data_IF_436469796977
#
_entry.id   IF_436469796977
#
_cell.length_a   1.000
_cell.length_b   1.000
_cell.length_c   1.000
_cell.angle_alpha   90.00
_cell.angle_beta   90.00
_cell.angle_gamma   90.00
#
_symmetry.space_group_name_H-M   'P 1'
#
loop_
_entity.id
_entity.type
_entity.pdbx_description
1 polymer ?
#
# COMPACT_ATOMS: atom_id res chain seq x y z
N UNK A 1 -10.23 3.33 4.94
CA UNK A 1 -10.50 1.75 4.34
C UNK A 1 -10.07 1.86 2.77
N UNK A 2 -9.54 0.81 2.26
CA UNK A 2 -8.98 0.53 1.27
C UNK A 2 -9.94 -0.82 0.68
N UNK A 3 -9.74 -0.64 -0.43
CA UNK A 3 -10.82 -1.21 -1.30
C UNK A 3 -10.85 -1.25 -3.20
N UNK A 4 -11.03 -2.45 -3.12
CA UNK A 4 -10.25 -3.12 -5.11
C UNK A 4 -11.84 -3.90 -4.89
N UNK A 5 -12.61 -3.51 -6.34
CA UNK A 5 -13.76 -4.31 -6.28
C UNK A 5 -13.01 -5.13 -7.55
N UNK A 6 -12.20 -5.18 -8.47
CA UNK A 6 -11.30 -6.29 -9.25
C UNK A 6 -11.39 -7.57 -8.29
N UNK A 7 -10.49 -7.33 -7.03
CA UNK A 7 -9.16 -8.11 -6.37
C UNK A 7 -10.60 -8.44 -5.47
N UNK A 8 -11.82 -7.93 -5.01
CA UNK A 8 -12.80 -8.17 -3.74
C UNK A 8 -12.46 -7.99 -3.04
N UNK A 9 -11.46 -7.11 -2.45
CA UNK A 9 -10.88 -6.83 -1.15
C UNK A 9 -11.57 -5.08 -0.53
N UNK A 10 -11.70 -5.22 1.05
CA UNK A 10 -12.51 -4.14 1.25
C UNK A 10 -11.57 -4.36 2.79
N UNK A 11 -10.73 -3.34 2.93
CA UNK A 11 -10.05 -3.53 4.39
C UNK A 11 -9.92 -2.05 4.88
N UNK A 12 -10.22 -2.17 5.97
CA UNK A 12 -9.69 -1.44 7.23
C UNK A 12 -8.32 -0.94 7.77
N UNK A 13 -8.02 0.00 7.26
CA UNK A 13 -6.52 0.35 7.12
C UNK A 13 -6.30 1.45 8.79
N UNK A 14 -5.44 1.16 9.42
CA UNK A 14 -5.19 1.45 10.81
C UNK A 14 -3.58 2.44 11.02
N UNK A 15 -4.03 3.42 11.48
CA UNK A 15 -2.58 4.32 11.86
C UNK A 15 -1.27 3.62 12.30
N UNK A 16 -0.17 4.21 11.58
CA UNK A 16 0.53 3.62 11.80
C UNK A 16 1.22 1.59 10.84
N UNK A 17 2.33 1.65 10.37
CA UNK A 17 2.82 0.34 10.14
C UNK A 17 3.55 -0.41 10.48
N UNK A 18 3.84 -0.67 11.76
CA UNK A 18 4.85 -1.39 11.97
C UNK A 18 4.30 -1.89 13.48
N UNK A 19 4.81 -2.87 13.77
CA UNK A 19 4.49 -3.76 14.91
C UNK A 19 3.50 -4.62 15.07
N UNK A 20 3.06 -4.94 16.01
CA UNK A 20 1.38 -5.21 16.48
C UNK A 20 0.50 -5.26 15.38
N UNK A 21 0.53 -3.74 14.81
CA UNK A 21 -0.36 -3.55 14.47
C UNK A 21 -1.23 -4.54 13.06
N UNK A 22 0.29 -4.46 12.20
CA UNK A 22 -0.23 -5.19 11.01
C UNK A 22 -0.72 -6.76 10.70
N UNK A 23 -0.47 -7.22 12.13
CA UNK A 23 -0.88 -8.70 12.81
C UNK A 23 -2.36 -8.75 12.75
N UNK A 24 -3.55 -7.45 12.38
CA UNK A 24 -5.17 -6.74 12.00
C UNK A 24 -5.35 -6.30 11.08
N UNK A 25 -4.05 -5.50 10.51
CA UNK A 25 -5.03 -4.94 9.53
C UNK A 25 -3.68 -4.61 8.74
N UNK A 26 -3.84 -3.29 7.37
CA UNK A 26 -2.93 -2.91 7.04
C UNK A 26 -2.71 -1.58 7.60
N UNK A 27 -1.64 -0.99 7.67
CA UNK A 27 -1.52 0.08 8.83
C UNK A 27 -1.01 1.24 8.07
N UNK A 28 -1.25 2.76 8.15
CA UNK A 28 -1.08 3.68 7.65
C UNK A 28 0.26 4.19 7.73
N UNK A 29 1.71 4.57 6.95
CA UNK A 29 2.58 5.49 7.34
C UNK A 29 2.63 6.80 8.09
N UNK A 30 2.67 6.79 9.37
CA UNK A 30 2.28 8.34 9.91
C UNK A 30 2.89 9.24 9.24
N UNK A 31 4.34 9.03 8.82
CA UNK A 31 4.98 9.90 8.29
C UNK A 31 5.24 10.10 6.64
N UNK A 32 3.58 9.30 6.34
CA UNK A 32 2.97 9.51 4.71
C UNK A 32 2.01 10.76 5.07
N UNK A 33 1.20 11.47 3.52
CA UNK A 33 0.70 11.83 3.54
C UNK A 33 -0.97 11.24 3.62
N UNK A 34 -2.29 12.19 4.30
CA UNK A 34 -3.18 11.07 4.01
C UNK A 34 -3.67 11.02 2.94
N UNK A 35 -5.14 10.81 2.04
CA UNK A 35 -5.61 10.69 1.05
C UNK A 35 -5.82 12.25 0.80
N UNK A 36 -6.18 12.66 -0.37
CA UNK A 36 -6.38 14.40 -0.57
C UNK A 36 -5.45 15.03 -0.10
N UNK A 37 -4.21 14.89 0.24
CA UNK A 37 -3.49 16.20 0.77
C UNK A 37 -2.60 16.30 -0.39
N UNK A 38 -2.17 15.89 -1.42
CA UNK A 38 -1.30 16.69 -2.28
C UNK A 38 0.24 15.53 -1.91
N UNK A 39 0.06 14.89 -1.43
CA UNK A 39 1.60 14.08 -1.28
C UNK A 39 0.80 12.52 -1.35
N UNK A 40 2.17 11.92 -1.18
CA UNK A 40 2.29 10.28 -1.39
C UNK A 40 1.64 9.80 0.17
N UNK A 41 0.62 8.39 -0.10
CA UNK A 41 -0.53 7.86 0.69
C UNK A 41 0.26 6.67 1.05
N UNK A 42 1.49 5.81 2.03
CA UNK A 42 1.77 5.00 2.14
C UNK A 42 0.94 3.69 3.19
N UNK A 43 0.66 2.92 2.58
CA UNK A 43 0.07 1.97 3.14
C UNK A 43 0.90 0.55 3.03
N UNK A 44 0.60 -0.28 4.26
CA UNK A 44 1.99 -1.78 4.51
C UNK A 44 1.00 -2.59 5.14
N UNK A 45 1.16 -3.75 4.35
CA UNK A 45 0.79 -4.82 5.32
C UNK A 45 1.49 -6.11 5.10
N UNK A 46 0.97 -7.32 5.67
CA UNK A 46 1.97 -8.70 5.25
C UNK A 46 1.39 -9.36 4.00
N UNK A 47 2.85 -9.74 3.52
CA UNK A 47 2.72 -10.82 2.27
C UNK A 47 1.87 -11.87 2.19
N UNK A 48 2.01 -12.35 3.26
CA UNK A 48 0.68 -14.00 3.37
C UNK A 48 -0.32 -13.60 3.92
N UNK A 49 -1.04 -12.31 4.50
CA UNK A 49 -2.57 -12.08 4.73
C UNK A 49 -3.02 -10.96 3.99
N UNK A 50 -2.69 -9.68 4.70
CA UNK A 50 -3.88 -8.53 3.93
C UNK A 50 -3.20 -8.26 2.73
N UNK A 51 -2.04 -8.34 1.99
CA UNK A 51 -1.25 -7.62 0.86
C UNK A 51 -0.63 -8.66 0.00
N UNK A 52 -1.41 -10.23 0.74
CA UNK A 52 -1.21 -11.43 -0.57
C UNK A 52 -1.64 -10.88 -1.88
N UNK A 53 -2.66 -10.54 -1.65
CA UNK A 53 -3.75 -10.39 -3.19
C UNK A 53 -2.64 -9.33 -3.94
N UNK A 54 -2.05 -8.72 -3.80
CA UNK A 54 -0.81 -7.76 -4.44
C UNK A 54 -0.11 -8.33 -5.07
N UNK A 55 0.01 -9.64 -5.28
CA UNK A 55 0.34 -10.54 -6.12
C UNK A 55 -0.04 -10.63 -7.61
N UNK A 56 -1.50 -10.11 -7.27
CA UNK A 56 -2.58 -10.34 -8.49
C UNK A 56 -2.95 -8.99 -9.20
N UNK A 57 -1.94 -7.88 -8.63
CA UNK A 57 -2.55 -6.66 -9.06
C UNK A 57 -1.91 -6.49 -10.42
N UNK A 58 -2.13 -5.46 -11.25
CA UNK A 58 -1.83 -5.08 -12.52
C UNK A 58 -2.09 -3.51 -12.65
N UNK A 59 -0.62 -3.59 -13.71
CA UNK A 59 -1.26 -1.79 -14.23
C UNK A 59 -2.81 -1.75 -14.36
N UNK A 60 -2.80 -0.13 -14.52
CA UNK A 60 -4.49 0.40 -14.78
C UNK A 60 -5.26 -0.42 -13.67
N UNK A 61 -5.14 -1.04 -12.75
CA UNK A 61 -6.18 -1.76 -11.70
C UNK A 61 -6.50 -0.59 -10.70
N UNK A 62 -7.58 -0.51 -10.19
CA UNK A 62 -8.40 0.67 -8.94
C UNK A 62 -8.42 0.63 -8.00
N UNK A 63 -7.93 1.22 -6.88
CA UNK A 63 -7.96 1.07 -5.93
C UNK A 63 -8.79 2.66 -5.39
N UNK A 64 -9.59 2.37 -3.93
CA UNK A 64 -10.59 3.05 -3.65
C UNK A 64 -10.29 3.66 -2.48
N UNK A 65 -9.52 4.57 -1.82
CA UNK A 65 -9.31 5.04 -0.35
C UNK A 65 -10.58 5.74 0.11
N UNK A 66 -11.06 5.47 1.40
CA UNK A 66 -12.32 5.72 2.26
C UNK A 66 -11.86 6.31 3.24
N UNK A 67 -12.14 7.90 3.58
CA UNK A 67 -11.30 8.48 4.97
C UNK A 67 -12.19 8.05 5.84
N UNK A 68 -12.40 9.07 6.89
CA UNK A 68 -13.10 8.91 8.12
C UNK A 68 -14.26 9.87 7.99
N UNK A 69 -14.26 10.98 6.67
CA UNK A 69 -15.53 11.89 5.87
C UNK A 69 -16.43 11.29 5.21
N UNK A 70 -16.15 10.19 5.36
CA UNK A 70 -16.83 9.49 3.50
C UNK A 70 -16.45 9.43 2.41
N UNK A 71 -15.14 10.82 2.33
CA UNK A 71 -14.93 11.01 1.04
C UNK A 71 -13.67 9.78 0.45
N UNK A 72 -14.52 9.52 -0.83
CA UNK A 72 -13.76 8.22 -1.46
C UNK A 72 -13.11 8.77 -2.83
N UNK A 73 -11.71 8.65 -2.96
CA UNK A 73 -10.74 8.57 -3.52
C UNK A 73 -10.16 7.77 -4.81
N UNK A 74 -9.84 7.58 -5.89
CA UNK A 74 -9.85 6.61 -7.06
C UNK A 74 -8.72 6.67 -7.16
N UNK A 75 -7.73 5.70 -7.47
CA UNK A 75 -6.07 5.61 -7.86
C UNK A 75 -6.28 4.54 -8.66
N UNK A 76 -5.31 4.72 -9.84
CA UNK A 76 -5.17 4.15 -10.74
C UNK A 76 -3.64 3.64 -10.94
N UNK A 77 -3.27 2.22 -11.43
CA UNK A 77 -2.06 1.29 -10.77
C UNK A 77 -1.22 1.64 -11.65
N UNK A 78 0.36 2.54 -11.76
CA UNK A 78 0.59 2.80 -12.63
C UNK A 78 2.09 2.46 -12.75
N UNK A 79 2.86 1.68 -11.74
CA UNK A 79 3.62 1.01 -11.20
C UNK A 79 4.30 0.04 -10.42
N UNK A 80 4.80 -0.94 -10.67
CA UNK A 80 4.60 -2.03 -9.86
C UNK A 80 6.50 -2.74 -9.81
N UNK A 81 6.91 -2.49 -8.57
CA UNK A 81 8.47 -2.98 -9.01
C UNK A 81 8.84 -3.30 -7.38
N UNK A 82 9.91 -4.14 -7.12
CA UNK A 82 10.71 -5.07 -6.25
C UNK A 82 12.01 -4.05 -5.86
N UNK A 83 11.81 -3.63 -4.74
CA UNK A 83 13.37 -2.59 -4.00
C UNK A 83 13.88 -3.38 -3.15
N UNK A 84 14.90 -2.98 -2.99
CA UNK A 84 15.42 -3.46 -2.01
C UNK A 84 15.78 -2.61 -0.73
N UNK A 85 15.05 -2.74 0.57
CA UNK A 85 14.99 -1.94 1.72
C UNK A 85 16.54 -1.59 1.97
N UNK A 86 17.31 -2.22 1.97
CA UNK A 86 18.78 -2.10 2.48
C UNK A 86 19.79 -0.95 1.21
N UNK A 87 18.91 -0.78 0.30
CA UNK A 87 19.85 0.16 -0.26
C UNK A 87 18.58 1.10 -1.25
N UNK A 88 17.73 1.47 -0.74
CA UNK A 88 16.56 2.69 -1.06
C UNK A 88 15.67 2.38 -0.11
N UNK A 89 14.84 3.99 0.34
CA UNK A 89 13.65 4.09 0.61
C UNK A 89 13.07 4.22 0.06
N UNK A 90 11.41 4.08 0.69
CA UNK A 90 10.32 4.12 -0.16
C UNK A 90 9.95 5.98 0.10
N UNK A 91 10.22 6.48 -1.80
CA UNK A 91 9.95 7.43 -2.11
C UNK A 91 8.23 8.62 -1.37
N UNK A 92 8.41 9.15 -0.88
CA UNK A 92 7.20 10.18 0.10
C UNK A 92 7.08 11.59 -1.05
N UNK A 93 6.53 11.67 -1.85
CA UNK A 93 6.77 13.05 -2.61
C UNK A 93 5.45 14.18 -2.24
N UNK A 94 5.91 15.36 -1.86
CA UNK A 94 4.99 16.27 -1.34
C UNK A 94 3.95 16.91 -2.91
N UNK A 95 4.48 17.15 -3.42
CA UNK A 95 3.65 17.39 -4.98
C UNK A 95 3.20 16.27 -5.93
N UNK A 96 2.47 14.99 -4.93
CA UNK A 96 2.35 14.42 -6.50
C UNK A 96 0.91 13.16 -5.25
N UNK A 97 -0.26 13.18 -6.07
CA UNK A 97 -1.06 12.81 -5.04
C UNK A 97 -1.21 11.10 -5.68
N UNK A 98 -0.66 10.38 -4.55
CA UNK A 98 -0.09 8.61 -5.33
C UNK A 98 -0.11 7.93 -3.88
N UNK A 99 -0.84 6.99 -4.08
CA UNK A 99 -1.13 6.08 -3.07
C UNK A 99 0.18 4.66 -3.75
N UNK A 100 1.17 4.31 -2.36
CA UNK A 100 1.85 3.40 -2.57
C UNK A 100 1.20 2.25 -1.69
N UNK A 101 1.26 1.14 -1.92
CA UNK A 101 1.10 -0.20 -1.08
C UNK A 101 1.94 -1.11 -1.33
N UNK A 102 2.31 -1.05 -0.23
CA UNK A 102 3.58 -2.22 -0.22
C UNK A 102 3.66 -3.35 1.07
N UNK A 103 4.56 -4.56 0.46
CA UNK A 103 4.51 -5.65 1.64
C UNK A 103 6.09 -6.54 1.31
N UNK A 104 6.20 -7.59 2.21
CA UNK A 104 7.96 -7.81 2.25
C UNK A 104 7.77 -8.71 0.75
N UNK A 105 8.79 -9.42 0.14
CA UNK A 105 9.00 -9.92 -1.24
C UNK A 105 9.75 -11.02 -1.08
N UNK A 106 9.94 -12.47 -1.46
CA UNK A 106 8.97 -12.84 -2.52
C UNK A 106 7.61 -13.53 -1.62
N UNK A 107 6.04 -13.60 -1.85
CA UNK A 107 5.35 -13.54 -1.61
C UNK A 107 5.48 -15.43 -1.20
N UNK A 108 6.06 -16.21 -1.61
CA UNK A 108 6.36 -17.15 -1.27
C UNK A 108 7.46 -17.67 -0.21
N UNK A 109 7.70 -16.61 0.46
CA UNK A 109 9.48 -17.14 0.96
C UNK A 109 8.30 -17.65 2.64
N UNK A 110 9.72 -18.74 2.72
CA UNK A 110 9.97 -19.42 4.03
C UNK A 110 10.20 -18.72 5.29
N UNK A 111 11.24 -17.94 4.93
CA UNK A 111 11.69 -17.02 6.02
C UNK A 111 10.73 -15.61 6.02
N UNK A 112 10.77 -15.13 7.20
CA UNK A 112 10.07 -13.81 7.55
C UNK A 112 11.50 -12.50 7.40
N UNK A 113 11.46 -11.44 7.13
CA UNK A 113 12.15 -10.47 7.73
C UNK A 113 13.38 -10.58 6.12
N UNK A 114 12.95 -10.74 4.98
CA UNK A 114 13.86 -10.47 3.87
C UNK A 114 14.16 -9.17 3.09
N UNK A 115 15.35 -8.57 2.56
CA UNK A 115 15.48 -7.03 2.48
C UNK A 115 14.54 -6.31 1.32
N UNK A 116 13.93 -7.49 0.44
CA UNK A 116 13.01 -6.92 -0.49
C UNK A 116 11.50 -6.56 -0.11
N UNK A 117 11.18 -5.49 -0.99
CA UNK A 117 9.91 -5.05 -0.67
C UNK A 117 8.94 -4.81 -2.46
N UNK A 118 7.86 -5.27 -2.33
CA UNK A 118 6.89 -5.34 -3.47
C UNK A 118 5.59 -3.77 -2.99
N UNK A 119 6.27 -3.22 -3.83
CA UNK A 119 5.58 -1.69 -4.30
C UNK A 119 4.65 -1.74 -5.24
N UNK A 120 3.33 -1.35 -4.94
CA UNK A 120 2.06 -0.79 -6.13
C UNK A 120 2.85 0.56 -5.66
N UNK A 121 2.04 0.91 -6.74
CA UNK A 121 2.24 2.72 -7.15
C UNK A 121 1.21 3.20 -7.68
N UNK A 122 0.29 3.68 -7.54
CA UNK A 122 -1.20 4.13 -8.03
C UNK A 122 -1.29 5.79 -8.19
N UNK A 123 -1.56 6.57 -9.18
CA UNK A 123 -2.08 7.56 -8.86
C UNK A 123 -3.37 8.30 -9.19
N UNK A 124 -3.40 8.87 -8.56
CA UNK A 124 -5.29 9.68 -8.50
C UNK A 124 -5.76 10.11 -9.50
N UNK A 125 -6.69 9.40 -9.90
CA UNK A 125 -7.49 10.27 -11.09
C UNK A 125 -9.02 11.03 -11.09
#
# INVERSE_FOLDING_TARGET
>A
KLSSNKHKQELIVLSGDKGNSLAFAPGHNIFSYMPNQGGTTVISAHRDTHFEFLQEVSITDIFELTDRNNTTSSYEVSDIKIIDATKQDIAIHSDQNELKLITCYPFDAIVARGPLRYVVTAKLI
#
